data_IF_150659854629
#
_entry.id   IF_150659854629
#
_cell.length_a   1.000
_cell.length_b   1.000
_cell.length_c   1.000
_cell.angle_alpha   90.00
_cell.angle_beta   90.00
_cell.angle_gamma   90.00
#
_symmetry.space_group_name_H-M   'P 1'
#
loop_
_entity.id
_entity.type
_entity.pdbx_description
1 polymer ?
#
# COMPACT_ATOMS: atom_id res chain seq x y z
N UNK A 1 -7.11 3.77 -14.42
CA UNK A 1 -7.40 3.39 -13.60
C UNK A 1 -6.46 3.45 -12.14
N UNK A 2 -4.89 3.97 -12.66
CA UNK A 2 -4.29 4.22 -11.54
C UNK A 2 -3.99 5.09 -10.75
N UNK A 3 -4.57 6.22 -10.82
CA UNK A 3 -4.59 7.67 -10.09
C UNK A 3 -5.44 7.18 -9.03
N UNK A 4 -6.45 5.73 -8.81
CA UNK A 4 -7.74 5.79 -7.47
C UNK A 4 -6.61 5.40 -6.75
N UNK A 5 -5.39 5.02 -6.69
CA UNK A 5 -4.63 4.21 -5.93
C UNK A 5 -3.22 5.36 -5.54
N UNK A 6 -2.99 5.85 -6.25
CA UNK A 6 -1.91 6.90 -5.80
C UNK A 6 -2.51 8.90 -5.20
N UNK A 7 -3.79 8.12 -5.79
CA UNK A 7 -4.49 9.79 -4.88
C UNK A 7 -4.37 11.01 -5.36
N UNK A 8 -3.74 10.74 -7.25
CA UNK A 8 -3.97 11.47 -8.17
C UNK A 8 -5.25 12.23 -8.23
N UNK A 9 -6.71 11.14 -8.16
CA UNK A 9 -7.90 11.70 -8.87
C UNK A 9 -8.43 11.76 -7.30
N UNK A 10 -8.47 12.84 -6.71
CA UNK A 10 -9.08 13.26 -5.26
C UNK A 10 -9.91 13.27 -5.33
N UNK A 11 -10.55 13.18 -4.47
CA UNK A 11 -11.91 12.61 -3.77
C UNK A 11 -12.94 13.97 -4.19
N UNK A 12 -13.67 14.09 -5.34
CA UNK A 12 -14.53 14.89 -6.19
C UNK A 12 -15.83 15.29 -4.79
N UNK A 13 -15.98 16.81 -4.82
CA UNK A 13 -16.86 17.35 -3.90
C UNK A 13 -18.43 16.40 -4.08
N UNK A 14 -19.06 16.06 -2.94
CA UNK A 14 -20.03 15.47 -2.78
C UNK A 14 -21.45 16.48 -3.53
N UNK A 15 -21.04 17.61 -3.73
CA UNK A 15 -21.84 18.70 -3.84
C UNK A 15 -21.47 20.02 -4.93
N UNK A 16 -22.09 20.59 -5.58
CA UNK A 16 -21.10 21.44 -6.29
C UNK A 16 -22.61 22.24 -6.47
N UNK A 17 -22.52 23.62 -6.34
CA UNK A 17 -22.92 25.24 -6.99
C UNK A 17 -23.33 25.11 -8.21
N UNK A 18 -24.61 25.02 -8.53
CA UNK A 18 -25.11 25.25 -9.97
C UNK A 18 -25.39 26.92 -9.84
N UNK A 19 -25.01 27.59 -10.67
CA UNK A 19 -25.68 28.59 -10.95
C UNK A 19 -26.20 28.64 -12.04
N UNK A 20 -27.68 29.28 -12.14
CA UNK A 20 -28.46 29.36 -13.23
C UNK A 20 -29.26 30.55 -13.35
N UNK A 21 -28.60 31.47 -14.45
CA UNK A 21 -28.58 33.10 -14.50
C UNK A 21 -29.92 33.19 -14.89
N UNK A 22 -31.05 33.36 -14.69
CA UNK A 22 -32.57 33.62 -15.12
C UNK A 22 -32.44 34.79 -15.47
N UNK A 23 -32.89 35.41 -16.48
CA UNK A 23 -32.68 36.50 -17.29
C UNK A 23 -33.66 37.68 -16.72
N UNK A 24 -34.48 37.58 -15.92
CA UNK A 24 -35.55 38.48 -15.83
C UNK A 24 -36.00 38.09 -13.95
N UNK A 25 -34.82 38.64 -13.28
CA UNK A 25 -34.78 39.26 -11.53
C UNK A 25 -33.67 39.14 -10.99
N UNK A 26 -32.91 40.37 -10.56
CA UNK A 26 -31.53 39.98 -9.65
C UNK A 26 -31.78 39.24 -8.44
N UNK A 27 -32.16 37.80 -8.44
CA UNK A 27 -32.10 37.01 -7.26
C UNK A 27 -31.18 36.07 -7.59
N UNK A 28 -29.65 35.86 -7.26
CA UNK A 28 -28.78 34.87 -7.34
C UNK A 28 -29.73 33.88 -6.80
N UNK A 29 -30.18 32.57 -7.61
CA UNK A 29 -30.70 31.40 -6.48
C UNK A 29 -29.46 30.64 -6.69
N UNK A 30 -28.57 30.04 -5.40
CA UNK A 30 -27.86 29.12 -5.49
C UNK A 30 -28.17 27.86 -4.80
N UNK A 31 -28.33 26.78 -5.97
CA UNK A 31 -28.55 25.63 -5.87
C UNK A 31 -27.43 24.72 -5.41
N UNK A 32 -27.35 23.53 -4.30
CA UNK A 32 -26.38 22.56 -4.20
C UNK A 32 -26.92 21.41 -5.03
N UNK A 33 -26.27 21.01 -6.25
CA UNK A 33 -26.76 19.84 -7.18
C UNK A 33 -25.88 18.54 -6.47
N UNK A 34 -26.17 17.26 -6.42
CA UNK A 34 -25.02 16.24 -6.28
C UNK A 34 -24.42 16.28 -7.36
N UNK A 35 -22.73 15.75 -7.30
CA UNK A 35 -22.08 16.04 -8.32
C UNK A 35 -21.95 14.53 -8.49
N UNK A 36 -22.35 14.60 -10.12
CA UNK A 36 -22.08 12.96 -10.29
C UNK A 36 -20.36 12.32 -10.80
N UNK A 37 -19.44 13.44 -10.89
CA UNK A 37 -18.47 13.08 -10.98
C UNK A 37 -17.93 12.09 -9.84
N UNK A 38 -18.51 12.10 -8.66
CA UNK A 38 -18.50 12.03 -7.00
C UNK A 38 -18.67 10.60 -7.27
N UNK A 39 -20.12 10.46 -7.81
CA UNK A 39 -21.00 8.98 -8.30
C UNK A 39 -20.08 8.38 -8.43
N UNK A 40 -19.52 8.77 -9.92
CA UNK A 40 -18.61 7.81 -10.32
C UNK A 40 -17.21 7.27 -9.98
N UNK A 41 -16.54 8.67 -9.52
CA UNK A 41 -15.54 7.99 -8.80
C UNK A 41 -15.57 6.85 -7.62
N UNK A 42 -17.13 7.40 -7.01
CA UNK A 42 -17.16 6.40 -5.62
C UNK A 42 -17.58 5.06 -6.12
N UNK A 43 -18.08 5.11 -7.29
CA UNK A 43 -17.92 3.15 -7.92
C UNK A 43 -16.98 2.88 -7.96
N UNK A 44 -16.20 2.99 -8.80
CA UNK A 44 -14.87 2.95 -9.36
C UNK A 44 -13.86 2.96 -8.23
N UNK A 45 -13.84 3.38 -7.04
CA UNK A 45 -13.02 3.44 -5.75
C UNK A 45 -13.70 2.42 -4.72
N UNK A 46 -14.65 1.97 -5.13
CA UNK A 46 -15.85 0.32 -4.12
C UNK A 46 -15.03 -0.58 -4.77
N UNK A 47 -14.87 -0.37 -6.34
CA UNK A 47 -14.86 -1.72 -7.34
C UNK A 47 -13.26 -2.24 -7.00
N UNK A 48 -12.47 -0.78 -7.00
CA UNK A 48 -11.53 -1.28 -6.65
C UNK A 48 -10.80 -1.83 -5.34
N UNK A 49 -11.32 -1.42 -4.47
CA UNK A 49 -11.35 -1.70 -3.05
C UNK A 49 -11.71 -3.27 -2.84
N UNK A 50 -13.13 -3.19 -3.60
CA UNK A 50 -13.41 -5.05 -3.92
C UNK A 50 -12.23 -5.59 -4.10
N UNK A 51 -11.94 -5.44 -4.94
CA UNK A 51 -10.64 -6.51 -5.98
C UNK A 51 -9.32 -6.60 -5.21
N UNK A 52 -8.72 -5.43 -4.41
CA UNK A 52 -7.54 -5.38 -3.48
C UNK A 52 -8.26 -6.55 -2.55
N UNK A 53 -9.06 -6.28 -1.72
CA UNK A 53 -9.58 -7.07 -0.42
C UNK A 53 -9.91 -8.67 -0.76
N UNK A 54 -10.63 -9.07 -1.98
CA UNK A 54 -10.68 -10.06 -2.92
C UNK A 54 -9.53 -10.97 -3.59
N UNK A 55 -8.35 -10.66 -2.97
CA UNK A 55 -7.02 -10.79 -2.88
C UNK A 55 -6.31 -10.95 -1.83
N UNK A 56 -6.47 -10.45 -0.33
CA UNK A 56 -5.66 -10.29 0.35
C UNK A 56 -6.04 -11.95 1.60
N UNK A 57 -5.00 -12.28 2.26
CA UNK A 57 -5.32 -13.33 2.92
C UNK A 57 -6.12 -12.74 4.28
N UNK A 58 -6.67 -13.52 5.38
CA UNK A 58 -7.54 -13.22 6.20
C UNK A 58 -6.41 -12.70 7.65
N UNK A 59 -5.05 -12.99 7.52
CA UNK A 59 -4.12 -12.32 8.32
C UNK A 59 -4.25 -10.60 7.47
N UNK A 60 -4.36 -10.22 6.53
CA UNK A 60 -3.54 -9.16 5.99
C UNK A 60 -4.93 -8.04 6.28
N UNK A 61 -6.19 -9.03 6.06
CA UNK A 61 -7.34 -8.15 5.75
C UNK A 61 -7.55 -7.11 6.85
N UNK A 62 -7.44 -7.81 8.25
CA UNK A 62 -7.13 -7.18 9.44
C UNK A 62 -6.48 -5.78 9.36
N UNK A 63 -5.60 -5.44 8.73
CA UNK A 63 -4.67 -3.96 8.47
C UNK A 63 -5.10 -3.39 7.62
N UNK A 64 -6.76 -3.79 6.53
CA UNK A 64 -7.46 -2.81 6.16
C UNK A 64 -9.08 -2.67 6.24
N UNK A 65 -9.51 -3.32 7.61
CA UNK A 65 -10.31 -3.16 8.17
C UNK A 65 -10.78 -1.61 8.15
N UNK A 66 -11.66 -1.47 7.86
CA UNK A 66 -12.26 0.22 7.97
C UNK A 66 -11.89 1.54 7.59
N UNK A 67 -11.04 0.77 6.46
CA UNK A 67 -10.33 2.16 5.51
C UNK A 67 -11.15 2.27 4.26
N UNK A 68 -11.57 3.28 4.42
CA UNK A 68 -12.50 3.83 3.22
C UNK A 68 -12.43 4.38 1.84
N UNK A 69 -11.28 4.19 1.51
CA UNK A 69 -10.99 4.04 -0.19
C UNK A 69 -9.97 3.46 -0.32
N UNK A 70 -9.95 3.32 -1.67
CA UNK A 70 -8.74 1.99 -2.73
C UNK A 70 -7.21 2.81 -2.69
N UNK A 71 -7.25 4.22 -1.90
CA UNK A 71 -5.82 4.74 -1.54
C UNK A 71 -5.70 4.44 -0.31
N UNK A 72 -6.21 4.36 0.89
CA UNK A 72 -5.73 3.92 2.12
C UNK A 72 -6.15 2.67 2.28
N UNK A 73 -6.54 1.90 1.63
CA UNK A 73 -6.47 0.46 1.74
C UNK A 73 -4.37 -0.08 1.00
N UNK A 74 -4.38 1.07 -0.44
CA UNK A 74 -3.37 0.46 -0.98
C UNK A 74 -2.04 1.10 -0.09
N UNK A 75 -2.04 2.19 0.54
CA UNK A 75 -1.04 3.02 0.98
C UNK A 75 -0.37 2.13 2.46
N UNK A 76 -2.03 1.28 3.39
CA UNK A 76 -1.62 0.86 4.11
C UNK A 76 -0.82 -0.66 4.37
N UNK A 77 -1.25 -1.44 2.95
CA UNK A 77 -0.53 -2.69 1.95
C UNK A 77 0.75 -2.32 2.34
N UNK A 78 0.82 -1.28 1.62
CA UNK A 78 2.32 -0.39 0.95
C UNK A 78 3.14 -0.60 2.14
N UNK A 79 2.85 0.38 3.06
CA UNK A 79 3.73 0.53 4.54
C UNK A 79 3.70 -0.95 5.07
N UNK A 80 3.08 -1.68 5.48
CA UNK A 80 3.12 -2.52 5.74
C UNK A 80 3.98 -3.71 5.88
N UNK A 81 4.31 -3.74 3.80
CA UNK A 81 4.93 -4.78 3.45
C UNK A 81 6.04 -4.55 3.03
N UNK A 82 6.27 -2.88 3.21
CA UNK A 82 7.61 -2.36 3.46
C UNK A 82 8.21 -2.35 4.88
N UNK A 83 7.63 -2.86 5.49
CA UNK A 83 8.29 -2.61 6.95
C UNK A 83 8.71 -4.15 7.63
N UNK A 84 7.66 -4.95 6.74
CA UNK A 84 7.78 -6.14 7.11
C UNK A 84 9.60 -6.89 6.13
N UNK A 85 9.79 -6.22 5.07
CA UNK A 85 11.00 -6.22 4.17
C UNK A 85 12.33 -5.55 4.96
N UNK A 86 11.66 -5.02 5.29
CA UNK A 86 13.19 -3.65 6.15
C UNK A 86 13.25 -4.57 7.55
N UNK A 87 12.39 -5.24 8.43
CA UNK A 87 12.13 -6.27 9.77
C UNK A 87 12.99 -7.08 9.05
N UNK A 88 13.12 -8.11 8.29
CA UNK A 88 13.42 -9.25 7.62
C UNK A 88 14.70 -8.99 7.62
N UNK A 89 14.99 -7.65 6.41
CA UNK A 89 16.71 -7.55 6.08
C UNK A 89 17.22 -6.99 7.56
N UNK A 90 16.61 -6.64 8.60
CA UNK A 90 17.59 -6.19 9.77
C UNK A 90 17.82 -7.10 10.50
N UNK A 91 16.60 -8.58 10.54
CA UNK A 91 17.17 -9.56 11.12
C UNK A 91 18.37 -10.69 10.11
N UNK A 92 17.85 -10.28 8.82
CA UNK A 92 19.17 -11.29 7.94
C UNK A 92 20.71 -11.28 8.54
N UNK A 93 20.80 -9.24 8.21
CA UNK A 93 21.52 -8.91 8.34
C UNK A 93 22.20 -9.34 9.96
N UNK A 94 21.39 -8.73 11.26
CA UNK A 94 21.94 -9.03 12.46
C UNK A 94 22.07 -11.04 12.46
N UNK A 95 21.40 -11.72 12.15
CA UNK A 95 21.83 -13.21 11.81
C UNK A 95 23.37 -13.58 11.17
N UNK A 96 23.64 -12.63 10.63
CA UNK A 96 24.80 -12.79 9.69
C UNK A 96 26.33 -12.22 10.41
N UNK A 97 25.69 -11.31 10.69
CA UNK A 97 27.10 -10.78 12.25
C UNK A 97 27.23 -11.85 13.04
N UNK A 98 26.04 -12.43 13.95
CA UNK A 98 26.23 -13.30 15.05
C UNK A 98 26.45 -14.64 13.94
N UNK A 99 26.78 -14.97 12.80
CA UNK A 99 27.13 -15.97 12.34
C UNK A 99 28.45 -16.66 12.68
N UNK A 100 28.39 -16.77 14.18
CA UNK A 100 30.30 -17.62 14.05
C UNK A 100 30.23 -19.05 13.69
N UNK A 101 31.57 -19.08 13.55
CA UNK A 101 31.93 -20.82 12.62
C UNK A 101 31.79 -21.40 14.77
N UNK A 102 32.22 -20.55 15.64
CA UNK A 102 31.81 -21.65 17.10
C UNK A 102 30.24 -22.70 17.12
N UNK A 103 29.47 -22.04 16.34
CA UNK A 103 28.30 -22.69 16.56
C UNK A 103 28.13 -23.83 15.68
N UNK A 104 29.04 -23.95 15.38
CA UNK A 104 29.05 -25.14 14.18
C UNK A 104 30.06 -26.61 14.34
N UNK A 105 29.58 -27.50 14.55
CA UNK A 105 30.29 -28.91 14.63
C UNK A 105 31.36 -29.17 13.43
N UNK A 106 30.87 -28.80 12.16
CA UNK A 106 31.64 -29.06 11.12
C UNK A 106 32.01 -27.58 9.86
N UNK A 107 33.41 -27.64 9.34
CA UNK A 107 33.40 -26.28 8.61
C UNK A 107 31.80 -26.69 7.51
N UNK A 108 31.52 -27.62 6.98
CA UNK A 108 30.84 -27.34 5.60
C UNK A 108 29.07 -27.15 6.17
N UNK A 109 28.93 -27.48 7.55
CA UNK A 109 27.37 -26.49 8.06
C UNK A 109 27.81 -25.32 8.23
N UNK A 110 28.85 -24.68 8.64
CA UNK A 110 29.04 -23.53 8.47
C UNK A 110 28.84 -22.62 7.31
N UNK A 111 29.56 -22.68 6.78
CA UNK A 111 29.43 -22.92 5.09
C UNK A 111 28.26 -22.65 4.21
N UNK A 112 27.60 -23.62 4.69
CA UNK A 112 26.05 -23.86 4.02
C UNK A 112 25.09 -22.92 4.83
N UNK A 113 25.28 -22.63 6.30
CA UNK A 113 24.31 -21.70 6.69
C UNK A 113 24.34 -20.63 6.84
N UNK A 114 26.24 -19.91 6.00
CA UNK A 114 26.33 -18.51 5.57
C UNK A 114 25.42 -18.87 4.38
N UNK A 115 25.98 -19.38 3.57
CA UNK A 115 24.97 -19.59 2.35
C UNK A 115 23.69 -19.00 1.89
N UNK A 116 22.74 -19.61 3.34
CA UNK A 116 21.85 -20.04 3.29
C UNK A 116 20.91 -18.21 3.64
N UNK A 117 21.94 -17.77 4.54
CA UNK A 117 21.99 -16.21 4.92
C UNK A 117 21.73 -15.19 3.59
N UNK A 118 23.17 -15.50 2.57
CA UNK A 118 23.11 -14.51 1.73
C UNK A 118 22.18 -14.78 0.43
N UNK A 119 21.56 -16.21 0.15
CA UNK A 119 20.62 -17.06 -0.62
C UNK A 119 19.65 -15.98 0.12
N UNK A 120 19.17 -15.55 1.18
CA UNK A 120 18.38 -15.07 2.06
C UNK A 120 17.79 -13.76 1.35
N UNK A 121 19.18 -13.22 1.91
CA UNK A 121 19.86 -11.10 1.37
C UNK A 121 19.77 -11.07 0.00
N UNK A 122 19.73 -12.11 -0.98
CA UNK A 122 19.75 -11.69 -2.48
C UNK A 122 18.19 -12.05 -2.88
N UNK A 123 17.49 -13.15 -2.13
CA UNK A 123 16.17 -13.40 -2.81
C UNK A 123 15.16 -11.80 -2.13
N UNK A 124 15.51 -11.20 -1.22
CA UNK A 124 14.86 -10.02 -0.86
C UNK A 124 15.25 -8.83 -1.56
N UNK A 125 16.08 -8.85 -2.96
CA UNK A 125 16.50 -7.93 -3.71
C UNK A 125 17.98 -6.81 -2.93
N UNK A 126 18.42 -6.87 -1.60
CA UNK A 126 19.31 -6.62 -1.01
C UNK A 126 20.56 -7.89 -1.09
N UNK A 127 21.06 -7.86 -2.18
CA UNK A 127 22.68 -8.16 -2.65
C UNK A 127 23.77 -7.76 -1.73
N UNK A 128 24.54 -8.05 -1.19
CA UNK A 128 25.69 -7.46 -0.03
C UNK A 128 26.45 -6.83 -1.21
N UNK A 129 26.04 -5.49 -1.03
CA UNK A 129 27.06 -4.31 -1.88
C UNK A 129 28.46 -4.73 -0.76
N UNK A 130 29.53 -5.54 -1.57
CA UNK A 130 30.41 -5.52 -0.47
C UNK A 130 31.62 -3.79 -0.61
N UNK A 131 31.13 -4.00 0.40
CA UNK A 131 31.76 -3.05 1.43
C UNK A 131 33.37 -2.88 1.84
#
# INVERSE_FOLDING_TARGET
MGGFLDGTYPESAEFVLKSTVEAEASTTKQEYVMNYDYIMWRRSDRLLRGWIVGTLSEEVLGLVVGLKTSAAVWKALSEYFARNTKDREFFLMQKMHLHSKQNYKTIKDYIKGFKEICDELDAIGKSMEDQ
#
